data_IF_199673893253
#
_entry.id   IF_199673893253
#
_cell.length_a   1.000
_cell.length_b   1.000
_cell.length_c   1.000
_cell.angle_alpha   90.00
_cell.angle_beta   90.00
_cell.angle_gamma   90.00
#
_symmetry.space_group_name_H-M   'P 1'
#
loop_
_entity.id
_entity.type
_entity.pdbx_description
1 polymer ?
#
# COMPACT_ATOMS: atom_id res chain seq x y z
N UNK A 1 -7.35 -16.24 55.08
CA UNK A 1 -6.30 -16.97 55.69
C UNK A 1 -5.29 -15.70 54.94
N UNK A 2 -4.19 -14.98 55.93
CA UNK A 2 -3.76 -14.46 55.81
C UNK A 2 -2.71 -14.15 55.24
N UNK A 3 -2.26 -13.92 53.56
CA UNK A 3 -1.13 -14.22 53.06
C UNK A 3 0.22 -13.92 53.82
N UNK A 4 1.19 -13.84 53.30
CA UNK A 4 2.28 -13.71 54.45
C UNK A 4 2.77 -11.96 53.75
N UNK A 5 3.12 -11.01 54.20
CA UNK A 5 2.81 -9.78 54.02
C UNK A 5 4.00 -9.82 53.80
N UNK A 6 4.88 -9.53 52.52
CA UNK A 6 6.04 -9.26 51.60
C UNK A 6 6.01 -7.66 51.55
N UNK A 7 7.62 -7.36 52.51
CA UNK A 7 7.61 -5.64 52.60
C UNK A 7 7.72 -4.78 51.15
N UNK A 8 8.40 -5.42 49.97
CA UNK A 8 8.01 -5.04 49.23
C UNK A 8 7.06 -4.34 47.96
N UNK A 9 5.80 -4.96 48.76
CA UNK A 9 4.96 -4.53 48.03
C UNK A 9 4.50 -3.26 48.11
N UNK A 10 3.52 -1.95 47.24
CA UNK A 10 3.29 -1.18 47.28
C UNK A 10 2.35 -0.87 48.08
N UNK A 11 1.67 0.13 49.08
CA UNK A 11 1.04 -0.05 50.12
C UNK A 11 0.76 1.47 50.18
N UNK A 12 -0.93 1.77 50.49
CA UNK A 12 -1.10 2.86 50.81
C UNK A 12 -1.73 2.63 52.31
N UNK A 13 -1.70 3.51 53.34
CA UNK A 13 -2.25 3.03 54.81
C UNK A 13 -2.96 4.35 55.27
N UNK A 14 -4.33 4.22 55.29
CA UNK A 14 -4.81 5.65 55.96
C UNK A 14 -5.15 5.55 57.25
N UNK A 15 -4.35 6.52 57.75
CA UNK A 15 -3.95 6.51 59.73
C UNK A 15 -5.09 7.59 60.37
N UNK A 16 -5.42 7.48 61.16
CA UNK A 16 -6.36 8.97 61.47
C UNK A 16 -5.71 9.19 63.05
N UNK A 17 -5.15 10.40 63.25
CA UNK A 17 -4.83 10.54 64.39
C UNK A 17 -4.97 12.28 65.31
N UNK A 18 -5.87 11.99 66.43
CA UNK A 18 -6.18 13.37 66.74
C UNK A 18 -7.28 14.20 65.77
N UNK A 19 -8.04 13.82 65.00
CA UNK A 19 -8.70 14.59 64.12
C UNK A 19 -8.23 14.84 62.70
N UNK A 20 -6.89 14.11 62.44
CA UNK A 20 -6.22 14.59 61.16
C UNK A 20 -5.78 13.10 60.51
N UNK A 21 -6.48 13.47 59.26
CA UNK A 21 -6.40 12.15 59.00
C UNK A 21 -4.80 12.10 57.93
N UNK A 22 -4.18 10.73 57.79
CA UNK A 22 -2.85 10.55 57.55
C UNK A 22 -2.76 9.86 56.37
N UNK A 23 -1.98 10.03 54.94
CA UNK A 23 -2.14 8.79 54.29
C UNK A 23 -0.38 8.64 53.85
N UNK A 24 0.15 7.36 54.02
CA UNK A 24 0.85 7.15 54.47
C UNK A 24 1.46 6.05 52.99
N UNK A 25 2.29 6.14 52.34
CA UNK A 25 3.04 5.86 50.84
C UNK A 25 4.27 4.54 51.05
N UNK A 26 4.00 3.67 51.20
CA UNK A 26 5.25 2.88 51.14
C UNK A 26 5.25 1.45 50.44
N UNK A 27 6.66 0.48 50.51
CA UNK A 27 6.99 -0.22 49.87
C UNK A 27 7.38 0.36 48.41
N UNK A 28 7.62 -0.67 47.13
CA UNK A 28 8.00 -0.47 46.06
C UNK A 28 7.05 -0.04 45.06
N UNK A 29 6.82 0.99 44.81
CA UNK A 29 6.11 2.13 43.67
C UNK A 29 6.92 1.83 42.21
N UNK A 30 7.30 0.33 41.59
CA UNK A 30 7.63 0.28 40.36
C UNK A 30 6.45 -0.50 39.51
N UNK A 31 6.34 -0.08 37.94
CA UNK A 31 5.79 -0.19 36.84
C UNK A 31 5.09 -1.80 37.16
N UNK A 32 6.40 -3.20 37.99
CA UNK A 32 5.84 -3.89 37.94
C UNK A 32 4.76 -4.61 38.93
N UNK A 33 4.66 -3.19 39.97
CA UNK A 33 3.93 -3.91 41.13
C UNK A 33 2.78 -2.97 41.42
N UNK A 34 2.79 -1.93 40.41
CA UNK A 34 1.62 -0.89 40.65
C UNK A 34 0.08 -1.71 40.15
N UNK A 35 -0.15 -2.39 39.29
CA UNK A 35 -1.23 -3.25 38.93
C UNK A 35 -2.27 -3.78 40.63
N UNK A 36 -1.64 -4.02 41.36
CA UNK A 36 -2.72 -4.16 42.36
C UNK A 36 -2.77 -3.15 43.52
N UNK A 37 -2.22 -2.02 43.48
CA UNK A 37 -2.36 -0.63 44.43
C UNK A 37 -3.52 0.12 43.28
N UNK A 38 -3.48 -0.26 42.42
CA UNK A 38 -4.31 0.89 41.49
C UNK A 38 -5.97 0.64 42.07
N UNK A 39 -6.53 -0.27 42.20
CA UNK A 39 -8.14 -0.07 42.93
C UNK A 39 -7.92 0.44 44.00
N UNK A 40 -6.71 0.04 44.74
CA UNK A 40 -6.56 0.52 46.39
C UNK A 40 -6.85 2.70 46.35
N UNK A 41 -5.99 3.00 45.57
CA UNK A 41 -5.86 4.11 45.05
C UNK A 41 -6.59 4.96 44.92
N UNK A 42 -7.54 3.60 44.02
CA UNK A 42 -9.19 5.14 43.51
C UNK A 42 -10.00 4.92 43.85
N UNK A 43 -9.79 4.07 44.80
CA UNK A 43 -11.05 4.23 46.64
C UNK A 43 -10.41 5.40 47.67
N UNK A 44 -8.96 5.63 47.83
CA UNK A 44 -8.70 6.36 48.36
C UNK A 44 -9.07 8.12 48.01
N UNK A 45 -10.19 8.27 47.95
CA UNK A 45 -10.87 9.67 48.45
C UNK A 45 -9.93 10.64 49.30
N UNK A 46 -9.06 11.31 48.78
CA UNK A 46 -8.37 12.34 50.28
C UNK A 46 -9.01 13.54 49.95
N UNK A 47 -9.01 14.10 51.10
CA UNK A 47 -9.55 15.45 51.68
C UNK A 47 -8.75 16.60 51.88
N UNK A 48 -9.16 17.77 51.55
CA UNK A 48 -8.21 18.77 51.94
C UNK A 48 -7.69 18.77 53.13
N UNK A 49 -8.23 18.10 54.36
CA UNK A 49 -7.19 17.90 55.43
C UNK A 49 -6.45 16.68 55.49
N UNK A 50 -6.30 15.79 54.58
CA UNK A 50 -5.32 14.49 54.21
C UNK A 50 -3.96 15.41 54.26
N UNK A 51 -2.95 14.96 55.40
CA UNK A 51 -1.71 15.15 55.29
C UNK A 51 -0.70 13.83 54.92
N UNK A 52 0.05 13.81 53.68
CA UNK A 52 0.43 12.75 53.02
C UNK A 52 1.69 12.66 53.82
N UNK A 53 2.51 11.53 53.44
CA UNK A 53 3.16 11.24 53.99
C UNK A 53 4.32 9.86 53.87
N UNK A 54 5.58 9.69 53.29
CA UNK A 54 6.10 8.31 52.65
C UNK A 54 7.08 7.88 54.01
N UNK A 55 6.91 6.92 53.82
CA UNK A 55 7.76 5.68 55.04
C UNK A 55 9.16 5.57 54.02
N UNK A 56 9.98 5.55 55.07
CA UNK A 56 11.64 5.36 54.68
C UNK A 56 12.07 4.41 53.72
N UNK A 57 11.18 2.84 53.74
CA UNK A 57 10.76 2.31 52.71
C UNK A 57 10.78 2.46 51.81
N UNK A 58 9.88 3.42 50.75
CA UNK A 58 9.94 4.40 49.55
C UNK A 58 10.31 4.02 48.49
N UNK A 59 10.52 3.52 47.48
CA UNK A 59 10.78 3.66 46.23
C UNK A 59 9.88 3.82 45.47
N UNK A 60 10.16 4.45 44.19
CA UNK A 60 9.39 4.74 42.75
C UNK A 60 10.23 4.70 41.60
N UNK A 61 9.40 4.44 40.81
CA UNK A 61 9.74 4.61 39.65
C UNK A 61 9.14 6.06 38.69
N UNK A 62 9.57 6.05 37.61
CA UNK A 62 8.67 7.24 36.41
C UNK A 62 7.48 7.07 36.73
N UNK A 63 6.71 5.35 36.28
CA UNK A 63 5.45 5.34 36.23
C UNK A 63 4.52 5.21 37.89
N UNK A 64 5.44 4.95 38.88
CA UNK A 64 4.72 5.30 40.31
C UNK A 64 4.71 6.14 40.76
N UNK A 65 5.51 7.18 40.62
CA UNK A 65 6.01 8.96 40.23
C UNK A 65 4.70 9.21 39.88
N UNK A 66 4.34 8.98 38.55
CA UNK A 66 3.45 9.75 38.08
C UNK A 66 1.67 9.36 38.45
N UNK A 67 2.11 7.90 39.21
CA UNK A 67 0.38 7.72 39.45
C UNK A 67 -0.52 8.31 40.92
N UNK A 68 0.98 8.57 42.24
CA UNK A 68 0.96 9.32 42.69
C UNK A 68 0.56 10.56 42.39
N UNK A 69 1.55 11.63 41.48
CA UNK A 69 0.87 13.10 41.37
C UNK A 69 -0.09 12.95 40.21
N UNK A 70 -1.00 11.72 39.58
CA UNK A 70 -1.99 12.07 39.43
C UNK A 70 -3.25 12.04 40.44
N UNK A 71 -3.15 11.40 40.84
CA UNK A 71 -4.08 11.08 42.36
C UNK A 71 -3.88 12.74 43.37
N UNK A 72 -2.78 12.46 43.71
CA UNK A 72 -3.14 13.85 44.63
C UNK A 72 -2.91 15.65 43.65
N UNK A 73 -2.81 15.39 42.04
CA UNK A 73 -3.36 16.51 41.22
C UNK A 73 -4.77 16.22 40.88
N UNK A 74 -5.70 15.46 41.76
CA UNK A 74 -7.14 15.42 41.25
C UNK A 74 -7.95 15.40 42.51
N UNK A 75 -6.96 15.44 43.62
CA UNK A 75 -7.16 15.78 45.54
C UNK A 75 -5.97 16.27 45.79
N UNK A 76 -6.07 17.99 45.84
CA UNK A 76 -4.70 18.08 46.51
C UNK A 76 -4.81 17.82 48.09
N UNK A 77 -3.52 17.46 48.58
CA UNK A 77 -2.94 17.53 50.01
C UNK A 77 -2.87 18.45 50.72
N UNK A 78 -3.07 18.11 51.58
CA UNK A 78 -2.82 19.75 52.96
C UNK A 78 -1.34 20.02 52.68
N UNK A 79 -1.12 21.48 52.35
CA UNK A 79 0.00 22.47 52.41
C UNK A 79 1.06 21.92 53.70
N UNK A 80 0.75 21.27 54.49
CA UNK A 80 1.56 20.70 55.42
C UNK A 80 2.17 19.26 54.74
N UNK A 81 2.06 18.95 54.06
CA UNK A 81 2.61 17.44 53.16
C UNK A 81 4.01 17.93 52.20
N UNK A 82 5.17 16.55 53.11
CA UNK A 82 6.20 16.59 52.44
C UNK A 82 6.29 15.48 51.75
N UNK A 83 6.60 16.14 50.05
CA UNK A 83 6.44 15.27 48.97
C UNK A 83 7.82 15.22 48.20
N UNK A 84 8.35 13.94 47.59
CA UNK A 84 9.65 13.67 46.82
C UNK A 84 9.37 14.77 45.61
N UNK A 85 10.44 15.45 45.44
CA UNK A 85 10.83 16.62 44.56
C UNK A 85 10.40 15.61 43.02
N UNK A 86 10.93 14.31 42.52
CA UNK A 86 10.25 14.03 41.53
C UNK A 86 8.55 13.81 41.36
N UNK A 87 8.01 13.91 42.31
CA UNK A 87 6.37 13.70 42.58
C UNK A 87 6.02 15.11 42.53
N UNK A 88 6.63 16.03 43.52
CA UNK A 88 6.35 17.86 42.96
C UNK A 88 6.71 17.96 41.64
N UNK A 89 7.56 17.90 41.02
CA UNK A 89 8.10 18.52 39.85
C UNK A 89 6.80 17.85 38.24
N UNK A 90 6.20 16.60 38.71
CA UNK A 90 4.93 15.76 38.55
C UNK A 90 3.89 16.71 37.96
N UNK A 91 3.37 17.12 39.24
CA UNK A 91 2.09 17.50 40.03
C UNK A 91 2.18 18.76 39.53
N UNK A 92 3.71 19.88 39.37
CA UNK A 92 3.81 21.27 39.15
C UNK A 92 3.55 21.31 37.67
N UNK A 93 3.87 20.29 36.86
CA UNK A 93 4.24 20.43 35.19
C UNK A 93 2.46 20.36 35.05
N UNK A 94 1.20 20.01 35.89
CA UNK A 94 -0.20 19.80 34.90
C UNK A 94 0.11 19.40 33.59
N UNK A 95 0.19 18.07 33.75
CA UNK A 95 0.10 17.38 32.45
C UNK A 95 -1.14 17.33 31.89
N UNK A 96 -1.71 17.68 30.89
CA UNK A 96 -3.40 17.39 30.30
C UNK A 96 -3.22 16.35 29.66
N UNK A 97 -4.15 15.59 29.98
CA UNK A 97 -4.59 13.98 29.53
C UNK A 97 -5.13 14.38 27.94
N UNK A 98 -5.26 13.39 27.19
CA UNK A 98 -6.72 13.39 26.48
C UNK A 98 -7.30 12.71 26.83
N UNK A 99 -8.43 13.31 27.37
CA UNK A 99 -10.25 12.39 27.14
C UNK A 99 -10.01 11.11 26.71
N UNK A 100 -10.02 10.34 27.23
CA UNK A 100 -10.89 8.85 26.18
C UNK A 100 -12.04 9.49 25.39
N UNK A 101 -12.03 9.41 24.11
CA UNK A 101 -12.40 9.90 23.13
C UNK A 101 -13.76 8.96 23.62
N UNK A 102 -14.80 9.96 23.64
CA UNK A 102 -16.13 9.06 24.02
C UNK A 102 -17.24 8.64 23.51
N UNK A 103 -16.89 9.62 21.94
CA UNK A 103 -17.68 10.01 20.55
C UNK A 103 -18.49 8.56 20.43
N UNK A 104 -19.76 8.33 20.01
CA UNK A 104 -20.17 7.18 19.32
C UNK A 104 -19.68 6.58 18.28
N UNK A 105 -19.42 5.06 17.99
CA UNK A 105 -18.90 4.50 16.98
C UNK A 105 -19.28 4.71 15.82
N UNK A 106 -20.54 5.14 15.50
CA UNK A 106 -20.88 6.31 13.84
C UNK A 106 -19.78 7.00 13.93
N UNK A 107 -19.90 8.38 14.61
CA UNK A 107 -19.45 9.18 14.31
C UNK A 107 -17.40 9.38 13.93
N UNK A 108 -16.90 8.30 14.95
CA UNK A 108 -15.58 7.91 14.80
C UNK A 108 -15.47 6.87 13.21
N UNK A 109 -16.41 6.30 13.03
CA UNK A 109 -16.28 5.78 11.59
C UNK A 109 -16.42 6.40 10.23
N UNK A 110 -17.42 7.92 10.88
CA UNK A 110 -18.04 9.04 9.79
C UNK A 110 -16.42 9.74 10.05
N UNK A 111 -15.66 10.05 10.81
CA UNK A 111 -14.31 10.78 11.20
C UNK A 111 -13.46 10.22 10.31
N UNK A 112 -13.05 8.67 10.65
CA UNK A 112 -12.18 7.69 9.84
C UNK A 112 -12.16 7.50 8.26
N UNK A 113 -13.72 7.74 7.93
CA UNK A 113 -13.84 7.31 6.65
C UNK A 113 -13.55 8.64 5.81
N UNK A 114 -14.04 9.97 6.47
CA UNK A 114 -13.56 11.09 6.33
C UNK A 114 -12.29 11.68 5.92
N UNK A 115 -11.20 11.16 7.32
CA UNK A 115 -10.26 11.30 7.08
C UNK A 115 -9.05 10.23 6.31
N UNK A 116 -9.49 9.28 5.86
CA UNK A 116 -9.09 8.56 4.71
C UNK A 116 -9.15 8.52 3.35
N UNK A 117 -10.75 9.29 3.29
CA UNK A 117 -11.03 9.99 1.82
C UNK A 117 -10.54 11.40 1.74
N UNK A 118 -9.81 12.36 2.83
CA UNK A 118 -9.06 13.15 2.72
C UNK A 118 -7.59 12.92 1.90
N UNK A 119 -7.21 11.63 3.03
CA UNK A 119 -5.80 11.23 2.65
C UNK A 119 -5.91 10.69 0.76
N UNK A 120 -6.97 9.82 0.66
CA UNK A 120 -7.05 9.55 -0.76
C UNK A 120 -6.88 10.66 -1.88
N UNK A 121 -8.04 11.72 -1.49
CA UNK A 121 -7.36 13.13 -2.67
C UNK A 121 -6.35 13.19 -3.02
N UNK A 122 -5.72 14.03 -1.40
CA UNK A 122 -3.81 14.04 -1.45
C UNK A 122 -3.07 13.43 -2.42
N UNK A 123 -3.45 11.78 -1.49
CA UNK A 123 -2.32 11.17 -2.40
C UNK A 123 -2.89 11.28 -3.88
N UNK A 124 -3.88 10.82 -4.62
CA UNK A 124 -4.33 10.73 -6.03
C UNK A 124 -3.58 12.46 -6.49
N UNK A 125 -3.71 13.28 -5.62
CA UNK A 125 -2.90 14.93 -6.05
C UNK A 125 -1.81 14.72 -6.46
N UNK A 126 -0.73 13.87 -5.65
CA UNK A 126 0.62 14.18 -5.36
C UNK A 126 1.03 12.60 -6.97
N UNK A 127 -0.07 11.77 -6.70
CA UNK A 127 0.27 10.83 -7.74
C UNK A 127 0.00 11.21 -9.02
N UNK A 128 -0.52 12.47 -9.38
CA UNK A 128 -0.86 13.17 -10.69
C UNK A 128 0.01 14.28 -10.88
N UNK A 129 0.44 14.67 -9.72
CA UNK A 129 1.65 15.56 -10.07
C UNK A 129 2.68 14.81 -10.31
N UNK A 130 3.04 13.71 -10.05
CA UNK A 130 4.51 13.38 -10.45
C UNK A 130 4.37 12.44 -11.17
N UNK A 131 3.25 11.95 -11.77
CA UNK A 131 3.01 11.48 -13.60
C UNK A 131 3.44 12.55 -14.30
N UNK A 132 2.53 13.91 -14.23
CA UNK A 132 3.37 15.23 -15.09
C UNK A 132 4.36 15.44 -14.69
N UNK A 133 5.07 15.59 -13.89
CA UNK A 133 6.78 15.32 -14.23
C UNK A 133 6.92 14.22 -14.67
N UNK A 134 6.89 13.55 -14.70
CA UNK A 134 7.21 12.01 -15.66
C UNK A 134 6.90 12.36 -16.79
N UNK A 135 6.41 12.69 -17.29
CA UNK A 135 5.55 13.17 -18.98
C UNK A 135 6.46 14.60 -19.21
N UNK A 136 6.64 15.64 -18.59
CA UNK A 136 7.48 16.94 -18.76
C UNK A 136 8.82 16.70 -18.74
N UNK A 137 9.32 15.86 -17.99
CA UNK A 137 10.86 14.92 -17.74
C UNK A 137 10.84 13.76 -19.27
N UNK A 138 9.96 12.99 -19.24
CA UNK A 138 10.28 12.11 -20.37
C UNK A 138 10.32 13.26 -22.19
N UNK A 139 9.42 13.99 -21.83
CA UNK A 139 9.54 15.10 -23.30
C UNK A 139 10.11 15.63 -23.46
N UNK A 140 11.18 16.46 -22.24
CA UNK A 140 12.37 17.32 -21.78
C UNK A 140 13.86 16.37 -22.24
N UNK A 141 14.07 15.08 -21.98
CA UNK A 141 15.04 14.03 -22.11
C UNK A 141 15.37 13.67 -23.86
N UNK A 142 13.83 13.12 -24.29
CA UNK A 142 13.89 13.58 -25.35
C UNK A 142 14.11 14.40 -26.17
N UNK A 143 14.38 15.41 -26.16
CA UNK A 143 14.39 17.06 -26.46
C UNK A 143 15.57 17.13 -26.27
N UNK A 144 16.35 17.27 -24.84
CA UNK A 144 17.58 17.53 -24.68
C UNK A 144 18.80 16.80 -24.98
N UNK A 145 19.02 15.58 -25.63
CA UNK A 145 19.49 14.99 -26.13
C UNK A 145 20.88 14.21 -24.61
N UNK A 146 20.02 14.42 -23.90
CA UNK A 146 20.71 14.40 -22.16
C UNK A 146 21.27 12.83 -22.54
N UNK A 147 22.13 12.27 -22.30
CA UNK A 147 23.11 10.70 -22.15
C UNK A 147 22.34 9.96 -21.85
N UNK A 148 21.74 9.28 -22.62
CA UNK A 148 20.36 8.09 -22.58
C UNK A 148 21.57 7.02 -21.98
N UNK A 149 21.26 6.38 -21.06
CA UNK A 149 22.25 5.04 -20.10
C UNK A 149 21.89 3.93 -21.21
N UNK A 150 21.73 3.84 -22.60
CA UNK A 150 21.51 2.79 -22.86
C UNK A 150 21.69 0.97 -22.75
N UNK A 151 22.66 1.23 -22.16
CA UNK A 151 23.57 -0.25 -21.58
C UNK A 151 22.42 -0.71 -20.30
N UNK A 152 21.91 0.60 -19.20
CA UNK A 152 21.40 0.09 -18.66
C UNK A 152 19.74 -0.48 -19.08
N UNK A 153 19.47 0.23 -19.86
CA UNK A 153 18.00 0.03 -20.82
C UNK A 153 17.88 -0.95 -21.61
N UNK A 154 18.37 -1.79 -22.26
CA UNK A 154 19.10 -3.38 -22.48
C UNK A 154 18.90 -3.77 -21.38
N UNK A 155 19.35 -3.77 -20.14
CA UNK A 155 19.34 -4.81 -19.04
C UNK A 155 17.77 -5.13 -18.55
N UNK A 156 17.34 -3.65 -18.46
CA UNK A 156 15.96 -3.71 -17.74
C UNK A 156 14.79 -4.23 -18.85
N UNK A 157 15.62 -3.86 -20.09
CA UNK A 157 13.84 -4.80 -21.38
C UNK A 157 14.45 -6.02 -21.18
N UNK A 158 15.31 -6.45 -20.62
CA UNK A 158 15.54 -8.41 -20.79
C UNK A 158 15.14 -8.56 -19.67
N UNK A 159 15.13 -8.05 -18.35
CA UNK A 159 14.65 -8.57 -17.38
C UNK A 159 13.10 -8.53 -17.23
N UNK A 160 12.66 -7.30 -17.92
CA UNK A 160 10.90 -6.73 -17.58
C UNK A 160 10.39 -7.82 -18.97
N UNK A 161 10.88 -7.85 -20.21
CA UNK A 161 10.24 -8.39 -21.31
C UNK A 161 10.69 -10.08 -21.80
N UNK A 162 12.23 -10.21 -21.64
CA UNK A 162 12.64 -11.30 -21.80
C UNK A 162 11.69 -12.70 -21.07
N UNK A 163 12.14 -11.83 -19.51
CA UNK A 163 11.71 -12.96 -17.88
C UNK A 163 10.10 -12.81 -17.89
N UNK A 164 9.45 -12.03 -18.84
CA UNK A 164 7.96 -12.20 -18.49
C UNK A 164 7.45 -12.81 -19.17
N UNK A 165 8.26 -13.23 -20.63
CA UNK A 165 7.68 -13.79 -22.09
C UNK A 165 6.30 -15.32 -21.36
N UNK A 166 7.37 -16.32 -20.65
CA UNK A 166 7.17 -17.64 -20.02
C UNK A 166 5.40 -17.50 -19.19
N UNK A 167 5.58 -16.44 -18.42
CA UNK A 167 4.28 -16.16 -17.73
C UNK A 167 3.15 -15.47 -18.57
N UNK A 168 3.67 -14.79 -19.40
CA UNK A 168 2.54 -14.20 -20.26
C UNK A 168 2.00 -14.99 -20.94
N UNK A 169 2.93 -15.74 -21.91
CA UNK A 169 2.60 -17.35 -22.94
C UNK A 169 1.94 -18.40 -22.25
N UNK A 170 1.80 -18.78 -20.81
CA UNK A 170 1.17 -19.69 -19.94
C UNK A 170 -0.22 -19.24 -19.64
N UNK A 171 -0.17 -17.94 -19.12
CA UNK A 171 -1.70 -16.98 -18.89
C UNK A 171 -2.72 -16.83 -19.85
N UNK A 172 -1.51 -16.25 -20.91
CA UNK A 172 -2.59 -15.86 -21.94
C UNK A 172 -3.50 -17.18 -23.06
N UNK A 173 -2.47 -18.01 -23.11
CA UNK A 173 -3.30 -19.43 -23.57
C UNK A 173 -3.90 -20.17 -22.86
N UNK A 174 -3.96 -20.04 -21.42
CA UNK A 174 -5.34 -20.50 -20.56
C UNK A 174 -6.54 -19.70 -21.01
N UNK A 175 -6.56 -18.02 -21.09
CA UNK A 175 -7.38 -17.62 -21.35
C UNK A 175 -8.20 -17.46 -22.45
N UNK A 176 -7.04 -17.66 -23.51
CA UNK A 176 -7.81 -17.73 -25.00
C UNK A 176 -8.69 -19.00 -24.77
N UNK A 177 -7.63 -20.14 -24.52
CA UNK A 177 -9.01 -21.49 -24.27
C UNK A 177 -10.24 -20.95 -23.52
N UNK A 178 -10.39 -20.60 -22.64
CA UNK A 178 -11.36 -20.66 -21.59
C UNK A 178 -11.88 -19.82 -22.22
N UNK A 179 -11.93 -18.25 -22.76
CA UNK A 179 -13.17 -17.51 -23.84
C UNK A 179 -13.13 -17.92 -24.71
N UNK A 180 -12.54 -18.54 -25.54
CA UNK A 180 -13.44 -19.87 -26.84
C UNK A 180 -14.23 -20.75 -26.31
N UNK A 181 -13.95 -21.38 -25.38
CA UNK A 181 -15.03 -22.68 -24.77
C UNK A 181 -16.33 -21.75 -24.48
N UNK A 182 -15.72 -20.76 -23.44
CA UNK A 182 -17.14 -20.07 -22.91
C UNK A 182 -17.73 -19.47 -24.40
N UNK A 183 -17.06 -18.81 -25.70
CA UNK A 183 -17.56 -18.08 -26.35
C UNK A 183 -18.56 -19.44 -27.37
N UNK A 184 -18.16 -20.31 -27.64
CA UNK A 184 -18.73 -21.88 -28.59
C UNK A 184 -20.02 -21.86 -27.49
N UNK A 185 -19.45 -22.29 -26.08
CA UNK A 185 -21.37 -22.66 -25.37
C UNK A 185 -22.33 -21.99 -25.40
N UNK A 186 -21.74 -20.62 -25.16
CA UNK A 186 -23.29 -19.43 -25.42
C UNK A 186 -23.79 -19.49 -26.94
N UNK A 187 -22.39 -19.26 -27.90
CA UNK A 187 -23.26 -18.73 -29.36
C UNK A 187 -23.88 -20.66 -29.96
N UNK A 188 -23.39 -21.35 -29.55
CA UNK A 188 -23.82 -22.89 -29.68
C UNK A 188 -25.35 -22.72 -29.74
N UNK A 189 -25.89 -22.31 -28.85
CA UNK A 189 -27.32 -21.94 -28.22
C UNK A 189 -28.25 -21.40 -29.28
N UNK A 190 -27.66 -20.77 -30.04
CA UNK A 190 -28.02 -19.73 -31.32
C UNK A 190 -27.70 -20.61 -33.03
N UNK A 191 -27.09 -21.47 -33.03
CA UNK A 191 -26.80 -22.33 -34.18
C UNK A 191 -25.66 -21.70 -34.62
N UNK A 192 -24.93 -20.56 -33.50
CA UNK A 192 -23.80 -19.81 -34.57
C UNK A 192 -22.42 -20.25 -33.85
N UNK A 193 -22.32 -21.11 -33.00
CA UNK A 193 -20.74 -21.72 -32.62
C UNK A 193 -19.41 -21.65 -33.95
N UNK A 194 -19.22 -21.41 -35.01
CA UNK A 194 -18.19 -20.56 -35.78
C UNK A 194 -17.77 -19.39 -35.09
N UNK A 195 -19.06 -18.83 -35.13
CA UNK A 195 -18.83 -16.86 -34.97
C UNK A 195 -18.30 -16.98 -33.42
N UNK A 196 -18.04 -17.92 -32.83
CA UNK A 196 -16.97 -17.86 -31.13
C UNK A 196 -15.54 -17.81 -31.77
N UNK A 197 -15.45 -17.89 -33.06
CA UNK A 197 -14.09 -17.10 -33.54
C UNK A 197 -13.80 -15.89 -33.81
N UNK A 198 -14.36 -15.34 -34.31
CA UNK A 198 -14.62 -13.54 -34.78
C UNK A 198 -14.91 -13.36 -33.25
N UNK A 199 -15.75 -13.54 -32.29
CA UNK A 199 -15.34 -13.32 -30.70
C UNK A 199 -14.01 -13.52 -29.97
N UNK A 200 -13.45 -14.33 -30.31
CA UNK A 200 -12.25 -14.77 -29.58
C UNK A 200 -11.34 -14.02 -30.40
N UNK A 201 -11.31 -13.36 -32.04
CA UNK A 201 -10.61 -12.53 -32.44
C UNK A 201 -10.45 -11.31 -32.13
N UNK A 202 -12.03 -10.69 -31.93
CA UNK A 202 -11.94 -9.47 -31.68
C UNK A 202 -11.41 -8.93 -29.74
N UNK A 203 -12.25 -9.77 -29.08
CA UNK A 203 -12.02 -9.52 -27.92
C UNK A 203 -10.48 -9.88 -27.54
N UNK A 204 -9.46 -10.96 -28.12
CA UNK A 204 -8.22 -10.62 -27.66
C UNK A 204 -6.93 -9.79 -28.07
N UNK A 205 -7.89 -9.09 -29.38
CA UNK A 205 -6.81 -7.84 -30.43
C UNK A 205 -7.59 -6.36 -29.37
N UNK A 206 -8.52 -6.32 -29.23
CA UNK A 206 -9.19 -5.24 -28.55
C UNK A 206 -8.43 -4.68 -27.35
N UNK A 207 -8.81 -5.99 -26.15
CA UNK A 207 -9.17 -5.52 -25.04
C UNK A 207 -7.64 -6.63 -24.15
N UNK A 208 -8.11 -8.59 -23.98
CA UNK A 208 -8.26 -8.99 -23.30
C UNK A 208 -6.58 -9.36 -23.56
N UNK A 209 -5.73 -9.10 -24.58
CA UNK A 209 -4.08 -9.53 -24.44
C UNK A 209 -3.75 -8.04 -23.98
N UNK A 210 -4.02 -6.92 -24.27
CA UNK A 210 -3.28 -5.85 -23.56
C UNK A 210 -3.23 -5.50 -21.99
N UNK A 211 -4.60 -5.66 -21.65
CA UNK A 211 -5.48 -5.68 -20.49
C UNK A 211 -5.01 -6.72 -19.56
N UNK A 212 -4.95 -8.26 -20.01
CA UNK A 212 -4.17 -8.74 -19.13
C UNK A 212 -2.13 -8.99 -19.14
N UNK A 213 -1.86 -8.59 -20.12
CA UNK A 213 -0.49 -7.97 -20.55
C UNK A 213 -0.37 -7.37 -19.05
N UNK A 214 -1.22 -6.19 -19.02
CA UNK A 214 -0.77 -5.04 -18.49
C UNK A 214 -0.92 -5.15 -16.82
N UNK A 215 -1.86 -6.14 -16.52
CA UNK A 215 -2.10 -6.40 -14.75
C UNK A 215 -1.13 -7.33 -14.31
N UNK A 216 -0.15 -8.43 -15.51
CA UNK A 216 0.81 -9.47 -14.62
C UNK A 216 1.99 -9.14 -14.67
N UNK A 217 2.42 -7.51 -15.51
CA UNK A 217 3.50 -6.58 -15.56
C UNK A 217 3.33 -5.80 -14.70
N UNK A 218 2.29 -5.31 -13.76
CA UNK A 218 2.17 -4.55 -12.96
C UNK A 218 2.39 -5.17 -11.61
N UNK A 219 2.09 -6.07 -11.84
CA UNK A 219 2.43 -6.79 -10.37
C UNK A 219 3.61 -7.59 -10.16
N UNK A 220 4.14 -8.50 -11.72
CA UNK A 220 5.53 -8.52 -11.43
C UNK A 220 6.77 -7.34 -11.61
N UNK A 221 6.47 -6.51 -12.67
CA UNK A 221 8.03 -5.78 -12.81
C UNK A 221 7.50 -4.29 -12.22
N UNK A 222 5.98 -3.62 -11.98
CA UNK A 222 5.67 -2.78 -11.54
C UNK A 222 6.34 -2.74 -9.76
N UNK A 223 5.59 -4.19 -9.50
CA UNK A 223 6.15 -4.58 -7.98
C UNK A 223 7.81 -4.39 -7.66
N UNK A 224 8.77 -5.02 -8.82
CA UNK A 224 9.83 -5.08 -8.73
C UNK A 224 10.28 -3.72 -8.76
N UNK A 225 10.22 -2.68 -9.34
CA UNK A 225 10.67 -1.65 -9.61
C UNK A 225 10.26 -0.74 -8.24
N UNK A 226 9.35 -0.92 -7.56
CA UNK A 226 9.06 -0.55 -6.16
C UNK A 226 9.96 -1.17 -5.48
N UNK A 227 10.04 -2.46 -4.95
CA UNK A 227 11.39 -2.71 -4.43
C UNK A 227 12.52 -2.04 -4.32
N UNK A 228 12.75 -2.33 -5.47
CA UNK A 228 14.34 -1.61 -6.34
C UNK A 228 14.16 -0.02 -5.81
N UNK A 229 13.71 0.51 -5.83
CA UNK A 229 13.42 2.16 -5.25
C UNK A 229 13.35 2.08 -4.11
N UNK A 230 12.43 1.16 -4.04
CA UNK A 230 12.44 1.26 -2.02
C UNK A 230 13.55 1.38 -1.41
N UNK A 231 14.56 -0.28 -1.46
CA UNK A 231 15.60 -0.20 -1.12
C UNK A 231 17.01 0.22 -0.75
N UNK A 232 17.03 1.47 -2.62
CA UNK A 232 17.78 1.88 -2.77
C UNK A 232 17.78 3.01 -1.83
N UNK A 233 16.54 3.93 -1.64
CA UNK A 233 15.93 4.73 -1.19
C UNK A 233 16.24 4.25 0.50
N UNK A 234 15.97 3.30 1.35
CA UNK A 234 16.25 3.29 2.75
C UNK A 234 18.20 2.55 2.65
N UNK A 235 18.95 2.78 1.58
CA UNK A 235 20.30 2.58 1.62
C UNK A 235 20.62 4.04 1.65
N UNK A 236 20.46 5.08 1.47
CA UNK A 236 20.66 6.24 0.85
C UNK A 236 21.44 6.25 -0.28
N UNK A 237 21.03 5.45 -1.56
CA UNK A 237 21.58 5.56 -2.31
C UNK A 237 20.85 6.43 -3.16
N UNK A 238 19.92 6.90 -3.08
CA UNK A 238 18.96 7.91 -3.93
C UNK A 238 19.90 9.16 -3.78
N UNK A 239 20.06 9.23 -1.93
CA UNK A 239 20.33 10.74 -1.51
C UNK A 239 22.11 11.31 -1.99
N UNK A 240 22.91 9.47 -2.58
CA UNK A 240 24.15 9.99 -3.01
C UNK A 240 23.87 10.86 -4.02
N UNK A 241 22.93 9.79 -5.45
CA UNK A 241 23.15 10.24 -6.09
C UNK A 241 22.87 11.92 -6.53
N UNK A 242 21.85 12.18 -5.66
CA UNK A 242 21.71 13.83 -5.21
C UNK A 242 22.77 14.50 -4.92
N UNK A 243 23.84 13.78 -4.21
CA UNK A 243 25.22 14.56 -3.83
C UNK A 243 26.15 14.74 -4.95
N UNK A 244 25.73 13.66 -5.70
CA UNK A 244 27.03 13.62 -7.66
C UNK A 244 26.04 14.68 -8.42
N UNK A 245 25.21 15.43 -7.95
CA UNK A 245 24.65 16.30 -9.00
C UNK A 245 24.01 15.94 -9.65
N UNK A 246 23.54 14.47 -9.73
CA UNK A 246 22.65 14.05 -10.72
C UNK A 246 21.26 14.11 -10.06
N UNK A 247 20.49 14.20 -10.96
CA UNK A 247 18.65 14.14 -10.74
C UNK A 247 18.32 12.72 -10.78
N UNK A 248 17.61 11.81 -9.49
CA UNK A 248 17.23 10.61 -9.49
C UNK A 248 16.35 9.88 -10.70
N UNK A 249 15.28 11.35 -10.91
CA UNK A 249 14.18 11.40 -11.65
C UNK A 249 14.70 10.42 -13.36
N UNK A 250 16.13 11.02 -13.74
CA UNK A 250 16.64 11.16 -14.98
C UNK A 250 17.21 9.80 -14.78
N UNK A 251 18.10 8.92 -13.88
CA UNK A 251 18.61 8.28 -13.67
C UNK A 251 17.97 7.01 -13.50
N UNK A 252 16.84 6.94 -12.28
CA UNK A 252 16.57 5.68 -12.39
C UNK A 252 15.15 5.34 -12.68
N UNK A 253 14.19 6.24 -13.46
CA UNK A 253 13.32 6.57 -13.76
C UNK A 253 12.59 6.87 -14.72
N UNK A 254 13.35 7.33 -15.81
CA UNK A 254 12.74 7.60 -16.98
C UNK A 254 13.65 5.86 -17.92
N UNK A 255 14.68 5.34 -17.51
CA UNK A 255 14.78 3.65 -18.12
C UNK A 255 14.14 3.09 -17.89
N UNK A 256 13.44 2.97 -16.61
CA UNK A 256 12.47 2.23 -16.13
C UNK A 256 11.28 2.42 -17.30
N UNK A 257 10.78 3.60 -17.46
CA UNK A 257 9.68 4.01 -18.42
C UNK A 257 10.05 3.07 -19.88
N UNK A 258 11.38 3.96 -20.22
CA UNK A 258 11.33 3.49 -21.62
C UNK A 258 11.48 1.81 -21.68
N UNK A 259 12.38 1.47 -21.00
CA UNK A 259 12.19 -0.59 -21.18
C UNK A 259 10.60 -0.99 -21.35
N UNK A 260 9.72 -0.30 -20.39
CA UNK A 260 8.12 -0.87 -19.88
C UNK A 260 6.94 -0.17 -21.04
N UNK A 261 7.68 1.02 -21.97
CA UNK A 261 7.27 1.42 -23.06
C UNK A 261 7.60 0.62 -24.48
N UNK A 262 8.95 0.00 -24.67
CA UNK A 262 9.27 -0.79 -25.57
C UNK A 262 8.77 -2.78 -25.26
N UNK A 263 8.81 -2.96 -24.16
CA UNK A 263 8.74 -4.37 -23.91
C UNK A 263 7.20 -4.52 -23.78
N UNK A 264 6.17 -3.67 -22.99
CA UNK A 264 4.79 -4.12 -23.07
C UNK A 264 4.43 -4.41 -24.39
N UNK A 265 4.63 -3.70 -25.30
CA UNK A 265 3.99 -4.07 -26.83
C UNK A 265 4.65 -5.49 -27.39
N UNK A 266 5.80 -5.75 -27.29
CA UNK A 266 6.05 -6.64 -27.73
C UNK A 266 5.04 -8.37 -26.52
N UNK A 267 5.19 -7.86 -25.38
CA UNK A 267 4.23 -9.43 -24.45
C UNK A 267 3.13 -8.74 -24.91
N UNK A 268 2.20 -8.32 -25.61
CA UNK A 268 0.89 -8.08 -25.75
C UNK A 268 1.02 -8.91 -27.49
N UNK A 269 2.31 -8.93 -28.01
CA UNK A 269 2.46 -9.73 -29.21
C UNK A 269 2.20 -10.85 -28.90
N UNK A 270 3.39 -11.52 -28.06
CA UNK A 270 3.48 -12.91 -27.62
C UNK A 270 1.91 -13.23 -26.79
N UNK A 271 1.55 -12.34 -26.18
CA UNK A 271 -0.41 -12.93 -25.34
C UNK A 271 -0.76 -13.13 -26.45
N UNK A 272 -1.49 -11.92 -27.84
CA UNK A 272 -2.19 -12.40 -28.80
C UNK A 272 -2.04 -13.74 -29.48
N UNK A 273 -0.45 -13.60 -29.63
CA UNK A 273 -0.35 -15.23 -30.38
C UNK A 273 -0.63 -16.70 -29.45
N UNK A 274 0.03 -16.88 -28.30
CA UNK A 274 -0.49 -17.35 -27.27
C UNK A 274 -1.75 -17.82 -26.95
N UNK A 275 -2.78 -16.32 -27.14
CA UNK A 275 -4.32 -16.77 -26.64
C UNK A 275 -4.52 -17.51 -27.99
N UNK A 276 -4.44 -17.04 -28.83
CA UNK A 276 -5.53 -17.42 -29.89
C UNK A 276 -4.55 -19.06 -30.59
N UNK A 277 -3.45 -19.21 -30.35
CA UNK A 277 -3.03 -20.64 -30.06
C UNK A 277 -4.18 -21.25 -29.20
N UNK A 278 -4.11 -21.08 -28.50
CA UNK A 278 -5.41 -21.85 -26.80
C UNK A 278 -6.69 -21.97 -27.62
N UNK A 279 -7.44 -20.40 -27.97
CA UNK A 279 -8.66 -21.06 -28.58
C UNK A 279 -8.48 -21.86 -29.70
N UNK A 280 -8.04 -21.81 -30.75
CA UNK A 280 -7.62 -23.02 -31.65
C UNK A 280 -7.62 -24.43 -31.29
N UNK A 281 -7.07 -24.36 -30.39
CA UNK A 281 -7.29 -25.54 -30.02
C UNK A 281 -8.13 -26.40 -29.13
N UNK A 282 -9.03 -25.38 -28.77
CA UNK A 282 -10.43 -25.68 -28.35
C UNK A 282 -11.59 -25.56 -29.42
N UNK A 283 -11.51 -24.74 -30.03
CA UNK A 283 -12.18 -24.80 -31.43
C UNK A 283 -12.53 -26.31 -32.43
N UNK A 284 -11.00 -26.64 -32.67
CA UNK A 284 -10.49 -27.89 -32.74
C UNK A 284 -11.15 -29.29 -32.03
N UNK A 285 -11.15 -29.22 -30.85
CA UNK A 285 -11.38 -30.27 -30.15
C UNK A 285 -13.11 -29.65 -29.87
N UNK A 286 -13.98 -28.79 -30.31
CA UNK A 286 -15.21 -28.94 -29.62
C UNK A 286 -16.34 -28.80 -31.00
N UNK A 287 -15.92 -28.42 -31.84
CA UNK A 287 -16.45 -28.32 -33.45
C UNK A 287 -15.57 -28.74 -34.50
N UNK A 288 -15.07 -29.11 -34.06
CA UNK A 288 -13.60 -29.99 -35.50
C UNK A 288 -13.41 -29.23 -36.42
N UNK A 289 -13.40 -28.02 -36.54
CA UNK A 289 -12.96 -26.98 -37.24
C UNK A 289 -11.10 -27.60 -37.33
N UNK A 290 -11.00 -27.49 -38.62
CA UNK A 290 -9.45 -27.72 -38.77
C UNK A 290 -8.40 -26.51 -38.57
N UNK A 291 -7.22 -26.16 -38.09
CA UNK A 291 -6.57 -25.41 -37.58
C UNK A 291 -6.08 -24.73 -39.07
N UNK A 292 -6.55 -24.97 -39.90
CA UNK A 292 -6.15 -24.23 -41.59
C UNK A 292 -7.54 -23.50 -41.82
N UNK A 293 -8.38 -23.40 -41.17
CA UNK A 293 -9.99 -23.32 -41.59
C UNK A 293 -9.97 -22.06 -40.43
N UNK A 294 -9.57 -22.60 -39.11
CA UNK A 294 -9.47 -21.55 -38.21
C UNK A 294 -8.67 -20.00 -38.35
N UNK A 295 -7.54 -20.50 -39.12
CA UNK A 295 -6.74 -19.41 -39.27
C UNK A 295 -7.99 -18.44 -40.41
N UNK A 296 -8.47 -18.82 -41.52
CA UNK A 296 -8.94 -18.30 -42.18
C UNK A 296 -10.47 -17.20 -41.75
N UNK A 297 -11.34 -18.24 -40.74
CA UNK A 297 -12.17 -17.37 -40.57
C UNK A 297 -11.56 -16.01 -39.22
N UNK A 298 -10.37 -16.33 -38.51
CA UNK A 298 -9.83 -15.52 -37.84
C UNK A 298 -8.84 -14.31 -38.49
N UNK A 299 -8.99 -14.18 -39.61
CA UNK A 299 -8.43 -13.40 -40.34
C UNK A 299 -9.40 -13.06 -40.89
N UNK A 300 -10.65 -13.36 -41.23
CA UNK A 300 -11.93 -12.51 -41.67
C UNK A 300 -12.74 -11.75 -40.74
N UNK A 301 -12.66 -11.95 -39.61
CA UNK A 301 -12.80 -11.69 -38.38
C UNK A 301 -12.86 -9.82 -37.76
N UNK A 302 -10.78 -10.26 -38.36
CA UNK A 302 -10.33 -8.81 -37.82
C UNK A 302 -10.53 -7.59 -38.95
N UNK A 303 -11.06 -6.73 -38.38
CA UNK A 303 -10.85 -5.33 -39.10
C UNK A 303 -9.30 -4.90 -38.48
N UNK A 304 -8.46 -4.03 -39.79
CA UNK A 304 -7.49 -3.71 -39.82
C UNK A 304 -7.13 -2.15 -38.73
N UNK A 305 -8.34 -1.86 -38.18
CA UNK A 305 -7.81 -0.79 -36.90
C UNK A 305 -7.67 -2.32 -35.73
N UNK A 306 -9.07 -3.30 -35.08
CA UNK A 306 -8.56 -3.44 -34.06
C UNK A 306 -7.61 -3.88 -33.98
N UNK A 307 -6.17 -4.42 -34.23
CA UNK A 307 -5.44 -4.46 -33.62
C UNK A 307 -4.14 -3.25 -33.39
N UNK A 308 -4.37 -2.28 -34.29
CA UNK A 308 -4.19 -1.13 -33.93
C UNK A 308 -4.65 -0.47 -32.66
N UNK A 309 -5.69 -0.49 -32.56
CA UNK A 309 -6.92 -0.38 -31.21
C UNK A 309 -6.51 -0.30 -29.62
N UNK A 310 -6.01 -1.67 -29.69
CA UNK A 310 -5.82 -2.64 -28.60
C UNK A 310 -3.73 -2.24 -28.62
N UNK A 311 -3.25 -2.51 -29.72
CA UNK A 311 -1.69 -1.94 -29.39
C UNK A 311 -1.68 -0.64 -29.12
N UNK A 312 -2.07 0.41 -29.10
CA UNK A 312 -2.10 1.39 -29.06
C UNK A 312 -2.27 1.76 -27.85
N UNK A 313 -2.82 1.37 -26.69
CA UNK A 313 -2.98 1.28 -25.23
C UNK A 313 -1.66 0.76 -24.84
N UNK A 314 -1.07 -0.24 -25.34
CA UNK A 314 -0.04 -1.07 -24.21
C UNK A 314 1.38 0.32 -24.11
N UNK A 315 1.77 1.18 -24.89
CA UNK A 315 2.63 2.06 -24.56
C UNK A 315 2.05 2.87 -23.81
N UNK A 316 0.52 3.51 -23.26
CA UNK A 316 -0.08 4.30 -22.10
C UNK A 316 -0.03 3.61 -20.84
N UNK A 317 0.09 2.25 -20.90
CA UNK A 317 -0.20 1.69 -19.96
C UNK A 317 1.08 0.99 -19.10
N UNK A 318 2.19 0.99 -19.93
CA UNK A 318 3.17 0.78 -19.63
C UNK A 318 3.83 2.02 -18.95
N UNK A 319 3.88 3.60 -19.22
CA UNK A 319 3.94 4.19 -18.37
C UNK A 319 3.06 4.52 -17.09
N UNK A 320 1.96 4.17 -17.40
CA UNK A 320 0.99 4.26 -15.90
C UNK A 320 1.88 3.41 -14.95
N UNK A 321 2.01 1.95 -15.05
CA UNK A 321 2.87 1.25 -14.23
C UNK A 321 4.03 1.28 -13.80
N UNK A 322 4.91 1.69 -14.80
CA UNK A 322 6.26 2.33 -14.76
C UNK A 322 6.55 3.38 -13.82
N UNK A 323 5.46 4.55 -13.95
CA UNK A 323 5.54 5.65 -13.02
C UNK A 323 4.84 5.38 -11.75
N UNK A 324 3.93 4.83 -11.20
CA UNK A 324 3.28 4.08 -10.18
C UNK A 324 4.18 3.59 -9.72
N UNK A 325 4.60 2.50 -9.82
CA UNK A 325 5.85 1.73 -8.99
C UNK A 325 7.03 2.45 -8.59
N UNK A 326 7.56 3.08 -9.66
CA UNK A 326 8.68 4.47 -9.51
C UNK A 326 8.36 5.01 -8.22
N UNK A 327 7.03 5.34 -8.52
CA UNK A 327 6.58 6.75 -7.50
C UNK A 327 6.34 6.02 -6.00
N UNK A 328 5.70 5.15 -5.89
CA UNK A 328 5.39 4.55 -4.92
C UNK A 328 6.80 3.65 -3.90
N UNK A 329 7.95 3.04 -4.93
CA UNK A 329 9.23 3.35 -4.31
C UNK A 329 9.88 4.09 -3.67
N UNK A 330 9.99 5.41 -4.13
CA UNK A 330 10.18 6.63 -3.94
C UNK A 330 9.61 7.06 -2.18
N UNK A 331 8.52 7.00 -2.16
CA UNK A 331 7.50 6.89 -0.83
C UNK A 331 8.57 6.09 0.27
N UNK A 332 9.17 4.88 -0.26
CA UNK A 332 9.27 4.18 1.47
C UNK A 332 10.13 4.87 2.46
N UNK A 333 9.50 4.45 3.75
CA UNK A 333 10.65 5.59 5.06
C UNK A 333 10.59 4.40 5.67
N UNK A 334 11.85 4.87 6.80
CA UNK A 334 11.98 3.75 8.10
C UNK A 334 12.39 2.51 7.60
N UNK A 335 11.28 1.66 6.84
CA UNK A 335 12.04 0.05 7.15
C UNK A 335 11.71 -0.84 6.09
N UNK A 336 12.21 -2.14 6.03
CA UNK A 336 12.14 -2.88 5.13
C UNK A 336 10.12 -3.34 4.97
N UNK A 337 9.37 -3.12 6.30
CA UNK A 337 8.14 -3.59 6.04
C UNK A 337 7.57 -2.46 5.21
N UNK A 338 8.12 -1.35 5.37
CA UNK A 338 7.52 -0.18 4.40
C UNK A 338 7.68 -0.71 3.06
N UNK A 339 8.92 -1.40 2.38
CA UNK A 339 8.94 -1.67 1.30
C UNK A 339 8.29 -3.09 0.63
N UNK A 340 7.69 -3.48 1.38
CA UNK A 340 6.46 -4.68 1.15
C UNK A 340 5.14 -3.91 1.08
N UNK A 341 4.85 -2.74 2.05
CA UNK A 341 3.55 -2.56 1.95
C UNK A 341 3.46 -1.39 1.03
N UNK A 342 4.41 -0.53 0.09
CA UNK A 342 4.37 0.36 -1.00
C UNK A 342 4.47 -0.84 -2.14
N UNK A 343 5.25 -1.91 -1.68
CA UNK A 343 5.09 -2.69 -3.29
C UNK A 343 3.67 -3.34 -3.26
N UNK A 344 3.11 -3.47 -2.28
CA UNK A 344 1.72 -4.24 -2.55
C UNK A 344 0.88 -2.63 -2.58
N UNK A 345 0.49 -1.74 -2.39
CA UNK A 345 0.14 -0.10 -2.34
C UNK A 345 0.52 -0.08 -4.20
N UNK A 346 1.44 -0.19 -4.94
CA UNK A 346 1.76 0.25 -5.88
C UNK A 346 0.93 -1.04 -6.98
N UNK A 347 1.09 -2.05 -7.06
CA UNK A 347 0.06 -3.15 -7.80
C UNK A 347 -0.85 -2.93 -7.97
N UNK A 348 -1.87 -2.65 -6.63
CA UNK A 348 -3.18 -2.39 -6.65
C UNK A 348 -3.97 -0.95 -7.61
N UNK A 349 -2.64 0.33 -7.55
CA UNK A 349 -2.93 1.40 -7.81
C UNK A 349 -2.48 1.25 -9.21
N UNK A 350 -1.90 0.45 -9.69
CA UNK A 350 -1.26 0.18 -11.18
C UNK A 350 -2.40 -0.29 -12.11
N UNK A 351 -3.02 -1.25 -11.19
CA UNK A 351 -4.37 -2.79 -11.63
C UNK A 351 -5.37 -1.63 -12.15
N UNK A 352 -5.84 -0.54 -10.89
CA UNK A 352 -7.06 0.09 -11.26
C UNK A 352 -7.24 1.28 -11.89
N UNK A 353 -5.78 1.86 -12.24
CA UNK A 353 -5.61 3.21 -13.08
C UNK A 353 -5.44 2.33 -14.72
N UNK A 354 -4.89 1.06 -14.81
CA UNK A 354 -5.20 0.56 -16.28
C UNK A 354 -6.69 0.55 -16.68
N UNK A 355 -7.35 -0.28 -15.49
CA UNK A 355 -8.51 -0.76 -15.90
C UNK A 355 -9.23 0.94 -16.18
N UNK A 356 -8.84 1.08 -15.42
CA UNK A 356 -9.87 2.73 -15.37
C UNK A 356 -9.37 3.29 -16.81
N UNK A 357 -8.37 3.77 -16.92
CA UNK A 357 -7.43 3.49 -18.88
C UNK A 357 -8.35 3.07 -19.56
N UNK A 358 -8.34 1.88 -19.48
CA UNK A 358 -9.00 0.93 -20.37
C UNK A 358 -10.43 1.30 -21.09
N UNK A 359 -11.28 1.17 -19.85
CA UNK A 359 -12.22 1.90 -20.03
C UNK A 359 -12.90 3.07 -20.57
N UNK A 360 -11.73 3.87 -20.22
CA UNK A 360 -12.08 5.22 -20.70
C UNK A 360 -11.68 5.42 -22.49
N UNK A 361 -10.58 4.49 -22.57
CA UNK A 361 -9.94 4.23 -23.97
C UNK A 361 -11.00 3.41 -24.75
N UNK A 362 -11.45 2.52 -24.19
CA UNK A 362 -12.41 1.60 -24.94
C UNK A 362 -13.75 2.60 -25.44
N UNK A 363 -14.40 2.98 -24.57
CA UNK A 363 -15.02 4.00 -24.66
C UNK A 363 -15.27 4.92 -26.02
N UNK A 364 -13.41 5.39 -26.04
CA UNK A 364 -13.51 6.50 -27.23
C UNK A 364 -13.21 5.75 -28.10
N UNK A 365 -12.42 4.68 -28.55
CA UNK A 365 -12.29 4.05 -29.65
C UNK A 365 -13.84 3.75 -30.40
N UNK A 366 -14.35 2.82 -29.17
CA UNK A 366 -16.08 2.65 -29.91
C UNK A 366 -16.80 4.01 -30.35
N UNK A 367 -16.55 5.12 -29.87
CA UNK A 367 -17.44 7.02 -30.18
C UNK A 367 -16.64 7.13 -31.39
N UNK A 368 -15.49 6.55 -32.02
CA UNK A 368 -14.85 6.96 -33.24
C UNK A 368 -14.82 6.08 -34.42
N UNK A 369 -15.51 4.78 -34.23
CA UNK A 369 -16.22 4.10 -35.08
C UNK A 369 -14.81 2.52 -35.15
N UNK A 370 -13.94 2.64 -34.55
CA UNK A 370 -12.54 2.38 -34.69
C UNK A 370 -12.30 0.68 -34.15
#
# INVERSE_FOLDING_TARGET
MTHPQDPANPRVKRVKKNTTDYLIFSGDWVTLSLQSILEDLAQAKLNSKTIVEFDPSFKCDTAGAFIIAKTLSASPPSSESVLPDSIRSLIDKKYTYPKPDVRPTLEKFVESVGKDSLNFVENAKSTLSFFGEAVFRIYHTIRSQETFRWTSIYSLIETVGLKAIGIISLISLLIGAVLCYQGVRQLEKFGAAPYAIDFLAVSILREISVLMTSIVVAGRSGSSFTAQIGTMKLNQEIDAIRMMGLHPFQVLIIPRIIALVIALPLLVLVSILTASLGGMFVINATIEIPFSEFWSLYQNAVHKTTFWTGMSKAPLFAIIIAVIGCYRGMQVKGSAESVGQMTTRSVVEAIFTVIICDAVMSIFFTAMDW
#
